data_IF_659398277712
#
_entry.id   IF_659398277712
#
_cell.length_a   1.000
_cell.length_b   1.000
_cell.length_c   1.000
_cell.angle_alpha   90.00
_cell.angle_beta   90.00
_cell.angle_gamma   90.00
#
_symmetry.space_group_name_H-M   'P 1'
#
loop_
_entity.id
_entity.type
_entity.pdbx_description
1 polymer ?
#
# COMPACT_ATOMS: atom_id res chain seq x y z
N UNK A 1 9.18 -17.01 -10.60
CA UNK A 1 8.78 -15.53 -9.16
C UNK A 1 8.37 -16.18 -7.75
N UNK A 2 9.17 -15.62 -6.75
CA UNK A 2 8.72 -15.64 -5.62
C UNK A 2 7.23 -14.85 -4.93
N UNK A 3 6.70 -15.76 -4.45
CA UNK A 3 5.30 -15.33 -3.76
C UNK A 3 4.94 -14.89 -2.88
N UNK A 4 4.66 -13.78 -2.39
CA UNK A 4 4.45 -13.78 -0.29
C UNK A 4 3.59 -12.70 -0.86
N UNK A 5 2.78 -13.10 0.39
CA UNK A 5 1.19 -12.79 0.86
C UNK A 5 0.12 -12.34 -0.83
N UNK A 6 0.35 -13.65 -1.43
CA UNK A 6 0.05 -13.34 -2.84
C UNK A 6 -0.23 -12.62 -3.93
N UNK A 7 1.20 -11.80 -3.55
CA UNK A 7 2.15 -10.77 -4.63
C UNK A 7 3.50 -11.52 -4.79
N UNK A 8 2.87 -11.35 -6.44
CA UNK A 8 3.76 -12.08 -7.37
C UNK A 8 5.97 -11.09 -6.98
N UNK A 9 6.58 -11.65 -6.29
CA UNK A 9 8.13 -10.21 -6.32
C UNK A 9 8.86 -10.73 -6.95
N UNK A 10 9.38 -9.12 -7.41
CA UNK A 10 10.31 -9.47 -8.97
C UNK A 10 11.74 -9.96 -8.47
N UNK A 11 12.19 -10.84 -9.07
CA UNK A 11 13.29 -11.43 -8.71
C UNK A 11 14.66 -11.05 -8.54
N UNK A 12 14.93 -10.03 -9.72
CA UNK A 12 15.91 -9.44 -10.31
C UNK A 12 16.37 -8.04 -9.44
N UNK A 13 15.08 -7.80 -7.91
CA UNK A 13 15.61 -6.72 -7.27
C UNK A 13 16.18 -7.02 -5.71
N UNK A 14 16.82 -6.51 -5.00
CA UNK A 14 17.18 -6.46 -3.84
C UNK A 14 16.46 -6.54 -3.03
N UNK A 15 15.89 -7.48 -1.72
CA UNK A 15 15.16 -8.05 -0.81
C UNK A 15 14.61 -6.62 -0.21
N UNK A 16 15.16 -5.89 0.20
CA UNK A 16 14.44 -5.04 0.80
C UNK A 16 13.83 -3.68 -0.18
N UNK A 17 14.02 -4.02 -1.59
CA UNK A 17 13.13 -3.24 -2.55
C UNK A 17 12.14 -3.91 -3.45
N UNK A 18 12.62 -5.70 -3.32
CA UNK A 18 11.27 -6.47 -3.73
C UNK A 18 10.57 -6.42 -3.02
N UNK A 19 10.47 -6.44 -1.23
CA UNK A 19 9.55 -6.57 -0.67
C UNK A 19 8.33 -5.53 -0.44
N UNK A 20 8.66 -3.89 -0.92
CA UNK A 20 7.70 -3.13 -1.37
C UNK A 20 6.80 -3.02 -2.41
N UNK A 21 6.72 -3.91 -2.96
CA UNK A 21 5.66 -4.51 -4.09
C UNK A 21 4.44 -5.04 -2.75
N UNK A 22 4.87 -5.43 -2.23
CA UNK A 22 3.53 -5.81 -1.05
C UNK A 22 3.00 -4.42 -1.01
N UNK A 23 1.64 -4.52 -0.69
CA UNK A 23 0.76 -2.96 -0.46
C UNK A 23 0.81 -3.34 1.51
N UNK A 24 1.32 -2.30 1.86
CA UNK A 24 1.27 -2.28 3.10
C UNK A 24 2.70 -2.26 3.44
N UNK A 25 3.78 -2.78 2.70
CA UNK A 25 4.97 -2.73 3.04
C UNK A 25 6.16 -1.72 2.44
N UNK A 26 6.37 -0.78 3.51
CA UNK A 26 7.29 0.75 2.36
C UNK A 26 8.70 -0.06 2.83
N UNK A 27 9.32 0.93 2.69
CA UNK A 27 11.03 0.69 2.85
C UNK A 27 11.58 0.23 4.18
N UNK A 28 10.92 1.20 5.53
CA UNK A 28 11.49 0.94 6.48
C UNK A 28 10.87 -0.37 7.19
N UNK A 29 9.76 -0.93 6.19
CA UNK A 29 9.25 -2.66 7.04
C UNK A 29 9.72 -3.30 6.50
N UNK A 30 9.92 -3.28 5.01
CA UNK A 30 11.21 -4.23 4.21
C UNK A 30 12.51 -4.28 4.65
N UNK A 31 12.78 -3.25 5.42
CA UNK A 31 14.54 -3.55 6.22
C UNK A 31 14.00 -4.37 7.51
N UNK A 32 13.16 -4.04 8.60
CA UNK A 32 12.87 -4.22 9.33
C UNK A 32 12.46 -6.10 9.23
N UNK A 33 11.94 -6.12 8.23
CA UNK A 33 11.70 -7.85 7.70
C UNK A 33 13.00 -8.65 7.71
N UNK A 34 13.38 -7.46 6.64
CA UNK A 34 15.01 -8.38 6.59
C UNK A 34 15.79 -8.76 7.60
N UNK A 35 16.01 -7.46 8.26
CA UNK A 35 16.92 -7.99 9.47
C UNK A 35 16.35 -8.91 10.61
N UNK A 36 14.83 -8.83 10.69
CA UNK A 36 14.54 -10.23 11.62
C UNK A 36 14.68 -11.54 10.49
N UNK A 37 14.37 -11.42 9.70
CA UNK A 37 15.07 -12.45 8.93
C UNK A 37 16.07 -12.97 8.60
N UNK A 38 17.02 -11.93 9.11
CA UNK A 38 18.72 -12.38 8.96
C UNK A 38 19.15 -12.56 7.70
N UNK A 39 18.55 -12.05 6.98
CA UNK A 39 18.48 -12.09 5.63
C UNK A 39 19.09 -10.39 5.38
N UNK A 40 20.26 -10.51 4.27
CA UNK A 40 21.17 -9.25 3.78
C UNK A 40 20.03 -8.72 2.95
N UNK A 41 20.07 -7.14 3.39
CA UNK A 41 19.47 -6.35 2.60
C UNK A 41 19.77 -6.44 1.20
N UNK A 42 21.05 -6.40 0.78
CA UNK A 42 21.17 -6.42 -0.68
C UNK A 42 21.31 -7.37 -1.91
N UNK A 43 20.58 -8.66 -0.80
CA UNK A 43 20.72 -10.10 -1.52
C UNK A 43 19.33 -9.86 -2.24
N UNK A 44 19.57 -10.58 -3.65
CA UNK A 44 18.55 -10.59 -4.58
C UNK A 44 17.78 -11.91 -4.41
N UNK A 45 15.96 -11.44 -4.70
CA UNK A 45 15.50 -12.44 -4.31
C UNK A 45 15.30 -13.67 -4.95
N UNK A 46 16.34 -13.57 -6.13
CA UNK A 46 16.19 -14.82 -7.00
C UNK A 46 17.50 -15.95 -6.00
N UNK A 47 18.60 -15.21 -5.90
CA UNK A 47 19.45 -15.83 -4.68
C UNK A 47 19.21 -16.54 -3.66
N UNK A 48 17.95 -16.48 -2.75
CA UNK A 48 17.62 -16.64 -1.29
C UNK A 48 16.77 -17.70 -1.62
N UNK A 49 17.28 -18.79 -0.66
CA UNK A 49 17.01 -20.25 -0.48
C UNK A 49 15.48 -20.39 0.00
N UNK A 50 15.32 -21.51 -0.15
CA UNK A 50 13.25 -21.97 0.56
C UNK A 50 13.41 -21.43 1.92
N UNK A 51 14.31 -21.76 2.91
CA UNK A 51 14.46 -21.45 4.47
C UNK A 51 14.25 -19.99 4.46
N UNK A 52 14.95 -19.38 3.66
CA UNK A 52 15.31 -17.99 3.56
C UNK A 52 13.57 -17.00 3.50
N UNK A 53 13.76 -17.76 2.65
CA UNK A 53 11.69 -17.43 1.56
C UNK A 53 10.77 -17.75 2.83
N UNK A 54 10.82 -18.49 3.52
CA UNK A 54 10.13 -19.02 4.42
C UNK A 54 9.76 -18.11 5.49
N UNK A 55 11.64 -18.02 6.14
CA UNK A 55 11.71 -16.81 7.17
C UNK A 55 10.78 -15.29 6.71
N UNK A 56 10.94 -15.07 5.46
CA UNK A 56 10.61 -13.74 4.95
C UNK A 56 8.83 -13.26 5.03
N UNK A 57 8.37 -14.75 5.15
CA UNK A 57 6.70 -14.75 4.29
C UNK A 57 6.40 -15.38 6.14
N UNK A 58 6.84 -15.80 7.12
CA UNK A 58 6.35 -15.75 8.38
C UNK A 58 6.81 -14.11 8.78
N UNK A 59 7.40 -13.13 9.00
CA UNK A 59 8.07 -11.64 8.88
C UNK A 59 6.99 -10.68 8.64
N UNK A 60 6.47 -11.09 6.85
CA UNK A 60 5.56 -10.51 6.43
C UNK A 60 4.59 -10.71 7.16
N UNK A 61 3.73 -12.02 7.59
CA UNK A 61 2.36 -11.94 8.05
C UNK A 61 1.69 -11.59 9.56
N UNK A 62 3.42 -11.06 9.99
CA UNK A 62 3.29 -10.21 11.47
C UNK A 62 2.53 -9.22 11.21
N UNK A 63 2.37 -8.33 10.17
CA UNK A 63 1.89 -7.32 9.54
C UNK A 63 0.48 -7.72 9.05
N UNK A 64 -0.42 -6.53 8.60
CA UNK A 64 -2.02 -6.59 7.99
C UNK A 64 -1.20 -5.79 6.72
N UNK A 65 -1.32 -6.38 5.92
CA UNK A 65 -0.89 -6.72 4.52
C UNK A 65 -1.79 -6.66 3.40
N UNK A 66 -1.86 -6.19 2.08
CA UNK A 66 -2.15 -6.32 1.30
C UNK A 66 -4.20 -6.62 1.19
N UNK A 67 -4.81 -7.44 1.24
CA UNK A 67 -6.26 -7.65 1.24
C UNK A 67 -6.68 -7.49 2.33
N UNK A 68 -6.16 -7.80 3.63
CA UNK A 68 -6.45 -7.14 4.88
C UNK A 68 -6.24 -5.94 5.33
N UNK A 69 -5.48 -5.19 4.84
CA UNK A 69 -5.21 -3.87 4.72
C UNK A 69 -6.33 -2.87 4.23
N UNK A 70 -6.42 -3.41 2.94
CA UNK A 70 -7.19 -2.62 1.97
C UNK A 70 -8.67 -3.04 2.65
N UNK A 71 -9.00 -3.66 3.54
CA UNK A 71 -10.50 -3.97 4.36
C UNK A 71 -10.60 -3.08 5.07
N UNK A 72 -8.97 -3.14 6.06
CA UNK A 72 -9.25 -2.07 7.16
C UNK A 72 -9.50 -0.93 6.86
N UNK A 73 -8.90 -0.11 5.50
CA UNK A 73 -8.40 0.74 4.99
C UNK A 73 -10.18 1.30 4.75
N UNK A 74 -10.80 0.81 4.23
CA UNK A 74 -12.08 0.40 3.50
C UNK A 74 -12.83 1.06 4.71
N UNK A 75 -12.43 0.03 5.48
CA UNK A 75 -13.78 0.17 7.06
C UNK A 75 -13.56 1.42 7.77
N UNK A 76 -12.60 1.57 7.99
CA UNK A 76 -11.77 2.98 9.05
C UNK A 76 -12.48 4.14 8.00
N UNK A 77 -12.37 4.25 6.73
CA UNK A 77 -13.30 5.17 5.91
C UNK A 77 -14.89 4.67 5.67
N UNK A 78 -15.30 4.22 6.02
CA UNK A 78 -17.10 3.36 5.73
C UNK A 78 -17.17 4.18 7.26
N UNK A 79 -16.71 4.00 8.32
CA UNK A 79 -16.77 4.56 9.96
C UNK A 79 -16.91 5.91 9.47
N UNK A 80 -15.94 6.64 9.48
CA UNK A 80 -16.11 8.10 9.29
C UNK A 80 -17.12 8.32 8.46
N UNK A 81 -17.58 7.94 7.40
CA UNK A 81 -18.66 8.31 6.75
C UNK A 81 -20.08 7.81 7.44
N UNK A 82 -20.18 6.53 8.39
CA UNK A 82 -21.31 6.22 9.14
C UNK A 82 -20.78 7.37 10.48
N UNK A 83 -20.23 7.68 10.98
CA UNK A 83 -20.85 8.75 11.83
C UNK A 83 -20.52 10.33 11.48
N UNK A 84 -20.80 10.67 9.95
CA UNK A 84 -21.30 11.67 9.73
C UNK A 84 -20.63 12.89 10.12
N UNK A 85 -19.47 12.44 10.41
CA UNK A 85 -18.27 13.77 10.51
C UNK A 85 -17.39 14.35 9.28
N UNK A 86 -17.20 15.53 9.13
CA UNK A 86 -16.74 16.56 8.56
C UNK A 86 -16.05 15.59 7.63
N UNK A 87 -14.49 14.67 8.10
CA UNK A 87 -13.76 13.69 7.65
C UNK A 87 -14.84 12.69 6.25
N UNK A 88 -15.60 12.25 7.54
CA UNK A 88 -17.02 11.21 6.35
C UNK A 88 -17.57 11.41 5.27
N UNK A 89 -18.19 12.74 5.06
CA UNK A 89 -18.44 13.52 4.09
C UNK A 89 -17.92 13.83 3.17
N UNK A 90 -16.39 14.53 3.27
CA UNK A 90 -15.43 14.36 2.30
C UNK A 90 -15.33 12.97 1.70
N UNK A 91 -14.91 12.26 2.50
CA UNK A 91 -14.97 10.98 1.45
C UNK A 91 -15.83 10.48 0.67
N UNK A 92 -16.87 10.59 1.27
CA UNK A 92 -18.70 10.82 0.58
C UNK A 92 -18.40 11.23 -0.79
N UNK A 93 -18.13 12.58 -0.60
CA UNK A 93 -17.87 13.08 -1.76
C UNK A 93 -16.88 13.25 -2.51
N UNK A 94 -16.26 12.68 -2.63
CA UNK A 94 -14.47 12.31 -3.19
C UNK A 94 -13.78 13.30 -3.33
N UNK A 95 -13.82 13.88 -2.30
CA UNK A 95 -12.81 15.20 -1.88
C UNK A 95 -11.57 15.43 -0.97
N UNK A 96 -10.73 16.02 -0.92
CA UNK A 96 -9.66 16.01 0.28
C UNK A 96 -10.28 16.70 1.50
N UNK A 97 -9.78 15.67 2.46
CA UNK A 97 -10.60 15.98 3.67
C UNK A 97 -9.13 16.62 4.69
N UNK A 98 -7.91 17.10 4.41
CA UNK A 98 -7.28 17.50 4.81
C UNK A 98 -6.89 19.17 4.93
N UNK A 99 -8.19 19.74 4.38
CA UNK A 99 -8.04 21.48 4.05
C UNK A 99 -7.44 21.66 3.02
N UNK A 100 -6.77 20.82 2.02
CA UNK A 100 -6.28 21.14 0.36
C UNK A 100 -7.37 21.67 -0.28
N UNK A 101 -6.76 22.54 -1.50
CA UNK A 101 -7.85 23.46 -2.26
C UNK A 101 -8.76 22.44 -3.08
N UNK A 102 -9.86 22.90 -3.42
CA UNK A 102 -10.71 21.98 -4.06
C UNK A 102 -10.98 22.50 -5.87
N UNK A 103 -10.96 24.28 -5.34
CA UNK A 103 -10.92 25.31 -6.85
C UNK A 103 -10.32 24.83 -7.91
N UNK A 104 -8.19 24.75 -7.44
CA UNK A 104 -7.98 24.46 -8.90
C UNK A 104 -7.24 23.23 -9.12
N UNK A 105 -6.91 22.66 -7.96
CA UNK A 105 -6.70 21.16 -7.78
C UNK A 105 -6.94 19.73 -7.07
N UNK A 106 -6.83 18.96 -6.50
CA UNK A 106 -6.91 18.19 -5.56
C UNK A 106 -7.54 16.94 -6.98
N UNK A 107 -6.64 16.88 -7.83
CA UNK A 107 -7.09 15.63 -8.68
C UNK A 107 -6.77 14.85 -8.58
N UNK A 108 -6.30 14.30 -7.56
CA UNK A 108 -5.80 13.22 -7.27
C UNK A 108 -7.36 12.31 -6.57
N UNK A 109 -7.98 13.31 -5.76
CA UNK A 109 -9.08 12.72 -5.36
C UNK A 109 -9.98 13.06 -5.95
N UNK A 110 -10.50 13.88 -6.82
CA UNK A 110 -11.39 14.00 -7.98
C UNK A 110 -11.32 13.61 -8.88
N UNK A 111 -9.94 13.30 -9.55
CA UNK A 111 -10.17 12.15 -10.86
C UNK A 111 -9.15 13.53 -11.89
N UNK A 112 -9.09 13.27 -13.46
CA UNK A 112 -8.59 13.98 -14.16
C UNK A 112 -9.64 14.67 -14.63
N UNK A 113 -9.50 16.17 -14.91
CA UNK A 113 -10.35 17.30 -15.84
C UNK A 113 -11.48 16.38 -16.74
N UNK A 114 -12.61 16.50 -16.59
CA UNK A 114 -13.72 16.14 -17.54
C UNK A 114 -14.31 17.47 -18.40
N UNK A 115 -14.07 17.18 -19.60
CA UNK A 115 -14.94 18.28 -20.03
C UNK A 115 -16.70 18.41 -20.31
N UNK A 116 -17.19 19.63 -20.10
CA UNK A 116 -18.53 20.14 -20.05
C UNK A 116 -18.82 19.74 -20.73
N UNK A 117 -20.41 19.06 -21.28
CA UNK A 117 -20.64 18.92 -23.10
C UNK A 117 -20.95 19.86 -23.41
N UNK A 118 -20.84 20.96 -24.04
CA UNK A 118 -21.37 22.12 -24.74
C UNK A 118 -21.06 23.13 -24.02
N UNK A 119 -20.21 23.43 -22.87
CA UNK A 119 -19.72 24.19 -22.53
C UNK A 119 -17.68 24.28 -23.17
N UNK A 120 -17.74 26.27 -23.33
CA UNK A 120 -16.50 26.45 -24.21
C UNK A 120 -15.18 26.77 -23.32
#
# INVERSE_FOLDING_TARGET
>A
MARIAGVNIPNHQHAEIALTAIYGVGRSRARLICDASSIARTTKMKDLTEAEMDRLREQVGKFTVEGDLRREVTMSIKRLMDLGCYRGLRHRKGLPCRGQRTRTNARTRKGPRKAIAGKK
#
